data_IF_004281068389
#
_entry.id   IF_004281068389
#
_cell.length_a   1.000
_cell.length_b   1.000
_cell.length_c   1.000
_cell.angle_alpha   90.00
_cell.angle_beta   90.00
_cell.angle_gamma   90.00
#
_symmetry.space_group_name_H-M   'P 1'
#
loop_
_entity.id
_entity.type
_entity.pdbx_description
1 polymer ?
#
# COMPACT_ATOMS: atom_id res chain seq x y z
N UNK A 1 -1.29 2.00 -1.52
CA UNK A 1 -0.33 1.83 -0.75
C UNK A 1 -0.05 0.57 0.14
N UNK A 2 1.20 0.11 0.53
CA UNK A 2 1.64 -0.81 1.59
C UNK A 2 2.41 -0.41 2.42
N UNK A 3 2.17 -1.86 3.45
CA UNK A 3 3.93 -1.34 4.47
C UNK A 3 4.20 -2.70 5.01
N UNK A 4 4.93 -2.38 6.05
CA UNK A 4 5.27 -4.13 6.27
C UNK A 4 4.55 -4.76 7.10
N UNK A 5 4.63 -6.34 6.79
CA UNK A 5 3.29 -6.98 7.43
C UNK A 5 4.32 -7.08 8.79
N UNK A 6 3.78 -7.43 10.00
CA UNK A 6 4.39 -8.09 11.42
C UNK A 6 3.77 -9.22 11.39
N UNK A 7 2.84 -9.69 11.08
CA UNK A 7 2.31 -11.26 11.00
C UNK A 7 1.04 -11.44 9.94
N UNK A 8 2.34 -12.58 8.96
CA UNK A 8 1.17 -12.25 7.69
C UNK A 8 0.74 -13.74 7.95
N UNK A 9 -0.99 -13.55 7.25
CA UNK A 9 -2.17 -14.43 7.74
C UNK A 9 -1.82 -15.59 6.51
N UNK A 10 -1.96 -16.95 6.68
CA UNK A 10 -2.19 -17.78 5.07
C UNK A 10 -3.88 -17.93 5.30
N UNK A 11 -3.92 -17.92 3.62
CA UNK A 11 -5.14 -17.89 3.13
C UNK A 11 -5.68 -19.01 3.07
N UNK A 12 -7.39 -19.11 3.62
CA UNK A 12 -7.75 -20.78 3.88
C UNK A 12 -7.80 -21.36 1.97
N UNK A 13 -7.39 -22.47 2.09
CA UNK A 13 -7.24 -23.22 0.79
C UNK A 13 -6.50 -22.49 -0.19
N UNK A 14 -5.56 -22.32 0.20
CA UNK A 14 -4.75 -21.32 -0.93
C UNK A 14 -3.13 -21.91 -0.59
N UNK A 15 -2.03 -21.34 -1.70
CA UNK A 15 -0.54 -21.58 -1.35
C UNK A 15 0.19 -19.88 -1.17
N UNK A 16 -0.59 -18.78 -0.75
CA UNK A 16 -0.31 -17.50 -0.82
C UNK A 16 -0.59 -17.00 0.70
N UNK A 17 -0.42 -16.42 0.85
CA UNK A 17 -0.54 -15.44 2.08
C UNK A 17 -1.40 -14.37 1.90
N UNK A 18 -1.82 -13.57 2.97
CA UNK A 18 -2.76 -12.51 3.24
C UNK A 18 -1.68 -11.04 2.21
N UNK A 19 -0.61 -10.64 2.75
CA UNK A 19 0.46 -10.27 2.11
C UNK A 19 0.33 -10.27 0.83
N UNK A 20 0.70 -11.46 0.23
CA UNK A 20 0.67 -11.10 -1.31
C UNK A 20 -0.20 -10.74 -1.90
N UNK A 21 -1.89 -11.56 -1.36
CA UNK A 21 -2.84 -10.64 -1.64
C UNK A 21 -3.12 -9.21 -2.14
N UNK A 22 -2.67 -8.66 -1.18
CA UNK A 22 -2.48 -6.81 -0.60
C UNK A 22 -1.88 -6.65 -1.75
N UNK A 23 -0.48 -6.78 -1.71
CA UNK A 23 0.39 -6.67 -2.72
C UNK A 23 -0.16 -6.53 -4.17
N UNK A 24 -0.69 -7.83 -4.60
CA UNK A 24 -1.29 -7.96 -5.94
C UNK A 24 -2.14 -6.85 -6.22
N UNK A 25 -3.30 -6.10 -5.04
CA UNK A 25 -4.37 -5.73 -5.11
C UNK A 25 -3.64 -4.26 -5.57
N UNK A 26 -2.80 -4.11 -4.59
CA UNK A 26 -2.38 -2.41 -4.50
C UNK A 26 -1.95 -2.21 -6.06
N UNK A 27 -0.67 -3.36 -6.39
CA UNK A 27 -0.36 -3.07 -8.16
C UNK A 27 -1.26 -3.09 -8.92
N UNK A 28 -2.71 -4.20 -8.68
CA UNK A 28 -3.92 -3.92 -9.82
C UNK A 28 -4.43 -2.18 -9.54
N UNK A 29 -4.68 -1.82 -8.42
CA UNK A 29 -5.58 -0.37 -8.16
C UNK A 29 -4.50 0.37 -8.85
N UNK A 30 -3.19 0.80 -8.92
CA UNK A 30 -1.89 1.35 -9.35
C UNK A 30 -2.01 1.27 -10.87
N UNK A 31 -2.54 -0.21 -11.85
CA UNK A 31 -2.58 -0.27 -13.44
C UNK A 31 -3.90 0.42 -13.20
N UNK A 32 -4.49 0.06 -13.03
CA UNK A 32 -6.21 1.24 -13.01
C UNK A 32 -6.34 2.27 -12.88
N UNK A 33 -5.75 3.29 -11.90
CA UNK A 33 -5.33 4.44 -12.14
C UNK A 33 -4.47 5.35 -13.26
N UNK A 34 -3.34 4.54 -13.47
CA UNK A 34 -2.87 4.64 -14.53
C UNK A 34 -3.37 4.66 -16.07
N UNK A 35 -4.30 3.30 -16.17
CA UNK A 35 -5.13 3.56 -17.11
C UNK A 35 -5.92 4.75 -17.68
N UNK A 36 -6.46 5.08 -16.51
CA UNK A 36 -7.32 6.29 -16.40
C UNK A 36 -6.86 7.48 -16.76
N UNK A 37 -5.41 7.35 -16.52
CA UNK A 37 -4.75 8.73 -16.79
C UNK A 37 -4.46 9.20 -15.59
N UNK A 38 -4.71 9.00 -14.60
CA UNK A 38 -4.08 9.69 -13.26
C UNK A 38 -2.83 9.30 -12.47
N UNK A 39 -1.94 10.56 -12.02
CA UNK A 39 -0.84 10.24 -11.89
C UNK A 39 -0.76 9.30 -10.33
N UNK A 40 -0.47 8.73 -10.34
CA UNK A 40 0.09 7.58 -9.03
C UNK A 40 1.45 7.58 -8.69
N UNK A 41 1.09 7.50 -7.48
CA UNK A 41 2.81 7.20 -6.84
C UNK A 41 2.36 5.72 -5.89
N UNK A 42 3.44 5.18 -5.73
CA UNK A 42 3.27 3.90 -5.05
C UNK A 42 4.39 3.89 -3.80
N UNK A 43 4.08 3.64 -2.29
CA UNK A 43 4.50 3.91 -1.00
C UNK A 43 4.51 2.66 -0.30
N UNK A 44 5.47 2.38 0.13
CA UNK A 44 5.52 0.74 0.91
C UNK A 44 5.87 1.65 2.15
N UNK A 45 5.55 1.66 3.59
CA UNK A 45 5.68 2.01 4.88
C UNK A 45 6.24 1.25 5.65
N UNK A 46 7.97 1.35 5.73
CA UNK A 46 8.45 0.42 6.74
C UNK A 46 7.42 0.45 8.31
N UNK A 47 7.55 1.55 8.60
CA UNK A 47 6.30 1.71 9.58
C UNK A 47 5.41 2.35 9.29
N UNK A 48 3.77 1.59 9.43
CA UNK A 48 2.85 2.28 8.71
C UNK A 48 2.07 3.64 9.99
N UNK A 49 2.30 3.47 11.05
CA UNK A 49 1.81 4.99 11.61
C UNK A 49 2.55 5.83 11.75
N UNK A 50 4.09 5.71 11.88
CA UNK A 50 4.93 6.71 11.41
C UNK A 50 5.03 7.26 10.00
N UNK A 51 4.76 6.32 9.13
CA UNK A 51 4.57 6.81 7.54
C UNK A 51 3.56 7.83 7.28
N UNK A 52 2.16 7.26 7.70
CA UNK A 52 1.03 8.27 7.64
C UNK A 52 1.02 9.34 7.92
N UNK A 53 1.28 9.28 9.26
CA UNK A 53 1.77 10.67 10.01
C UNK A 53 2.42 11.70 9.55
N UNK A 54 3.41 11.28 8.58
CA UNK A 54 4.51 11.66 7.91
C UNK A 54 3.54 12.56 6.30
N UNK A 55 2.75 11.67 6.15
CA UNK A 55 2.00 11.82 4.58
C UNK A 55 1.29 13.16 4.98
N UNK A 56 0.27 12.61 5.96
CA UNK A 56 -0.52 13.70 6.53
C UNK A 56 0.03 15.14 6.82
N UNK A 57 1.40 14.85 7.47
CA UNK A 57 1.83 16.27 7.81
C UNK A 57 1.96 17.44 6.64
N UNK A 58 2.80 16.45 5.62
CA UNK A 58 3.46 16.63 4.35
C UNK A 58 1.98 17.61 3.80
N UNK A 59 0.48 16.05 3.48
CA UNK A 59 -0.03 16.64 2.72
C UNK A 59 -0.93 18.69 3.34
N UNK A 60 -0.59 18.58 4.57
CA UNK A 60 -1.43 19.61 5.11
C UNK A 60 -0.27 21.41 4.94
N UNK A 61 0.85 20.96 4.16
CA UNK A 61 1.76 21.57 3.39
C UNK A 61 2.64 22.00 4.32
N UNK A 62 4.18 21.86 4.34
CA UNK A 62 4.84 22.65 4.75
C UNK A 62 4.48 24.38 4.77
N UNK A 63 4.49 25.20 5.64
CA UNK A 63 4.49 26.38 5.19
C UNK A 63 5.72 27.12 4.73
#
# INVERSE_FOLDING_TARGET
MTGNVVRDVPVPGRHHRLGMLQLARALGDARDARAAGRPVVRLHLQNRWAGLARLLDAARGVR
#
